data_IF_687525734144
#
_entry.id   IF_687525734144
#
_cell.length_a   1.000
_cell.length_b   1.000
_cell.length_c   1.000
_cell.angle_alpha   90.00
_cell.angle_beta   90.00
_cell.angle_gamma   90.00
#
_symmetry.space_group_name_H-M   'P 1'
#
loop_
_entity.id
_entity.type
_entity.pdbx_description
1 polymer ?
#
# COMPACT_ATOMS: atom_id res chain seq x y z
N UNK A 1 37.27 5.20 -7.92
CA UNK A 1 36.75 6.46 -8.53
C UNK A 1 35.39 5.85 -9.09
N UNK A 2 34.61 4.65 -10.23
CA UNK A 2 33.75 4.64 -9.86
C UNK A 2 32.66 3.85 -8.63
N UNK A 3 33.17 3.48 -7.82
CA UNK A 3 32.90 2.90 -6.79
C UNK A 3 32.55 4.42 -5.86
N UNK A 4 33.36 5.09 -5.65
CA UNK A 4 33.17 6.40 -4.82
C UNK A 4 31.91 7.15 -5.08
N UNK A 5 31.71 7.07 -6.35
CA UNK A 5 30.66 8.11 -7.19
C UNK A 5 29.69 7.15 -7.33
N UNK A 6 29.82 5.86 -6.81
CA UNK A 6 28.68 5.26 -6.93
C UNK A 6 27.96 5.48 -5.54
N UNK A 7 28.70 5.34 -4.16
CA UNK A 7 28.20 5.75 -2.94
C UNK A 7 27.87 7.26 -3.03
N UNK A 8 28.31 8.10 -3.51
CA UNK A 8 28.62 9.62 -3.43
C UNK A 8 26.76 9.95 -3.95
N UNK A 9 25.94 9.11 -4.89
CA UNK A 9 24.97 9.08 -5.74
C UNK A 9 23.92 8.38 -4.57
N UNK A 10 24.10 7.23 -3.95
CA UNK A 10 23.61 6.53 -2.94
C UNK A 10 23.06 7.43 -2.12
N UNK A 11 24.33 8.61 -1.22
CA UNK A 11 24.38 9.30 -0.46
C UNK A 11 23.36 10.32 -0.78
N UNK A 12 23.26 10.71 -1.68
CA UNK A 12 22.45 12.20 -2.19
C UNK A 12 21.09 11.53 -2.68
N UNK A 13 20.78 10.32 -3.02
CA UNK A 13 19.11 9.71 -2.95
C UNK A 13 19.18 9.16 -1.19
N UNK A 14 19.91 8.81 -0.36
CA UNK A 14 19.04 8.70 1.04
C UNK A 14 18.69 10.33 1.77
N UNK A 15 19.39 11.11 1.12
CA UNK A 15 18.84 12.58 1.71
C UNK A 15 17.56 12.88 1.36
N UNK A 16 17.52 12.34 -0.09
CA UNK A 16 16.21 12.74 -1.03
C UNK A 16 14.86 12.67 -0.16
N UNK A 17 14.81 11.76 0.85
CA UNK A 17 13.67 11.60 1.98
C UNK A 17 13.80 11.63 3.28
N UNK A 18 13.42 12.40 3.79
CA UNK A 18 13.28 12.60 5.24
C UNK A 18 12.70 11.09 6.21
N UNK A 19 13.21 10.57 7.76
CA UNK A 19 13.41 10.02 8.23
C UNK A 19 11.85 9.59 8.34
N UNK A 20 10.81 10.61 8.14
CA UNK A 20 9.22 10.59 8.68
C UNK A 20 8.79 10.53 7.24
N UNK A 21 9.44 10.44 6.39
CA UNK A 21 8.25 9.72 5.31
C UNK A 21 8.88 8.72 4.63
N UNK A 22 9.80 8.51 5.42
CA UNK A 22 10.60 7.01 5.03
C UNK A 22 9.75 5.80 6.21
N UNK A 23 9.45 6.44 6.85
CA UNK A 23 8.30 4.96 7.62
C UNK A 23 7.12 5.17 7.57
N UNK A 24 6.34 6.25 6.66
CA UNK A 24 5.53 6.33 5.75
C UNK A 24 5.16 5.38 4.80
N UNK A 25 6.47 5.32 3.80
CA UNK A 25 6.84 4.54 2.92
C UNK A 25 6.81 2.95 2.91
N UNK A 26 7.71 3.07 4.52
CA UNK A 26 7.90 1.50 4.73
C UNK A 26 6.65 0.71 4.96
N UNK A 27 5.91 1.37 5.78
CA UNK A 27 4.16 0.92 6.04
C UNK A 27 3.23 1.17 4.74
N UNK A 28 3.26 1.22 3.44
CA UNK A 28 2.57 0.91 2.92
C UNK A 28 3.60 -0.25 1.80
N UNK A 29 4.87 -0.35 2.16
CA UNK A 29 5.72 -1.60 0.89
C UNK A 29 5.47 -2.61 1.92
N UNK A 30 5.20 -2.84 3.09
CA UNK A 30 4.71 -3.85 4.21
C UNK A 30 3.03 -4.53 3.54
N UNK A 31 2.54 -3.28 3.59
CA UNK A 31 1.01 -3.54 3.14
C UNK A 31 1.26 -4.16 1.56
N UNK A 32 2.07 -3.84 0.94
CA UNK A 32 1.86 -4.32 -1.01
C UNK A 32 2.22 -5.99 -0.26
N UNK A 33 3.90 -6.09 0.77
CA UNK A 33 4.17 -7.51 0.42
C UNK A 33 3.04 -8.81 1.04
N UNK A 34 2.74 -8.15 1.87
CA UNK A 34 1.56 -8.68 2.94
C UNK A 34 0.25 -9.49 2.23
N UNK A 35 -0.48 -8.28 0.69
CA UNK A 35 -0.96 -8.66 0.32
C UNK A 35 -1.27 -9.59 -0.68
N UNK A 36 0.33 -9.30 -1.77
CA UNK A 36 0.99 -10.24 -2.80
C UNK A 36 1.47 -11.52 -1.98
N UNK A 37 1.59 -11.70 -0.67
CA UNK A 37 1.61 -12.91 -0.60
C UNK A 37 0.80 -13.95 -0.30
N UNK A 38 -0.71 -13.28 -0.14
CA UNK A 38 -1.89 -13.98 0.27
C UNK A 38 -2.45 -14.13 -0.77
N UNK A 39 -2.62 -13.26 -2.17
CA UNK A 39 -3.03 -13.59 -3.15
C UNK A 39 -2.46 -13.46 -5.16
N UNK A 40 -1.10 -13.62 -4.56
CA UNK A 40 -0.30 -14.08 -5.70
C UNK A 40 1.31 -13.98 -5.09
N UNK A 41 1.57 -15.13 -4.42
CA UNK A 41 1.98 -15.80 -3.84
C UNK A 41 3.88 -15.70 -4.57
N UNK A 42 3.76 -16.03 -6.13
CA UNK A 42 5.13 -16.41 -7.07
C UNK A 42 5.51 -14.98 -7.32
N UNK A 43 4.79 -14.13 -6.39
CA UNK A 43 5.61 -12.28 -6.74
C UNK A 43 5.77 -11.48 -5.94
N UNK A 44 6.11 -12.56 -4.53
CA UNK A 44 6.83 -12.08 -3.22
C UNK A 44 8.43 -13.14 -3.29
N UNK A 45 9.61 -12.26 -3.45
CA UNK A 45 10.75 -12.78 -3.26
C UNK A 45 11.10 -13.70 -2.64
N UNK A 46 11.59 -15.18 -3.06
CA UNK A 46 11.29 -16.42 -2.73
C UNK A 46 11.61 -16.67 -1.19
N UNK A 47 12.81 -15.94 -0.19
CA UNK A 47 13.47 -16.22 1.01
C UNK A 47 12.36 -15.25 1.60
N UNK A 48 11.91 -14.40 1.21
CA UNK A 48 10.82 -13.46 2.05
C UNK A 48 9.58 -14.67 2.33
N UNK A 49 9.09 -14.78 1.17
CA UNK A 49 8.31 -15.69 1.11
C UNK A 49 7.75 -17.06 2.39
N UNK A 50 9.37 -17.43 2.21
CA UNK A 50 9.65 -18.81 3.07
C UNK A 50 9.87 -18.15 4.35
N UNK A 51 10.15 -16.68 4.53
CA UNK A 51 10.27 -16.24 5.93
C UNK A 51 8.76 -16.01 6.47
N UNK A 52 7.59 -15.60 5.58
CA UNK A 52 6.62 -14.98 5.72
C UNK A 52 5.95 -16.62 6.34
N UNK A 53 6.16 -17.85 5.66
CA UNK A 53 5.51 -19.12 5.64
C UNK A 53 5.77 -19.29 7.20
N UNK A 54 6.86 -18.98 7.36
CA UNK A 54 7.04 -19.74 8.91
C UNK A 54 5.99 -19.30 10.20
N UNK A 55 5.51 -18.01 9.93
CA UNK A 55 4.47 -18.00 10.84
C UNK A 55 2.78 -19.08 10.96
N UNK A 56 3.29 -19.93 12.12
CA UNK A 56 1.92 -20.79 12.19
C UNK A 56 1.17 -20.46 13.08
N UNK A 57 1.45 -19.24 13.54
CA UNK A 57 0.38 -18.88 14.83
C UNK A 57 -1.42 -19.01 14.34
N UNK A 58 -2.20 -19.63 14.81
CA UNK A 58 -3.55 -19.21 14.88
C UNK A 58 -3.82 -18.07 15.15
N UNK A 59 -3.71 -17.05 15.99
CA UNK A 59 -4.07 -15.56 16.03
C UNK A 59 -3.89 -14.63 14.93
N UNK A 60 -4.89 -14.51 14.14
CA UNK A 60 -4.64 -13.87 12.85
C UNK A 60 -4.34 -12.59 13.23
N UNK A 61 -4.49 -11.75 14.43
CA UNK A 61 -3.94 -10.72 14.43
C UNK A 61 -2.05 -10.74 15.40
N UNK A 62 -1.89 -11.39 15.50
CA UNK A 62 -0.59 -11.69 15.96
C UNK A 62 0.45 -12.12 14.58
N UNK A 63 -0.49 -12.92 14.25
CA UNK A 63 0.55 -13.76 12.59
C UNK A 63 0.56 -12.61 11.82
N UNK A 64 -0.50 -11.60 11.55
CA UNK A 64 -0.04 -10.42 11.03
C UNK A 64 0.79 -9.29 11.39
N UNK A 65 1.26 -9.21 12.80
CA UNK A 65 2.38 -8.06 13.16
C UNK A 65 3.16 -9.35 13.27
N UNK A 66 3.41 -10.44 13.39
CA UNK A 66 4.94 -11.19 13.00
C UNK A 66 5.41 -10.97 11.43
N UNK A 67 4.30 -11.13 10.54
CA UNK A 67 4.62 -11.10 9.45
C UNK A 67 5.11 -9.57 9.08
N UNK A 68 4.43 -8.68 9.32
CA UNK A 68 4.58 -7.18 9.00
C UNK A 68 6.36 -6.74 9.61
N UNK A 69 6.52 -7.60 11.00
CA UNK A 69 7.90 -7.22 11.89
C UNK A 69 9.11 -7.75 10.29
N UNK A 70 8.80 -8.86 9.91
CA UNK A 70 9.80 -9.97 8.82
C UNK A 70 9.65 -9.19 7.60
N UNK A 71 8.64 -8.48 7.13
CA UNK A 71 8.88 -8.02 6.44
C UNK A 71 9.59 -6.60 6.21
N UNK A 72 9.52 -6.14 7.69
CA UNK A 72 10.41 -4.59 7.91
C UNK A 72 11.51 -4.93 7.68
N UNK A 73 12.40 -6.14 8.69
CA UNK A 73 13.32 -6.10 8.49
C UNK A 73 13.60 -6.56 7.56
N UNK A 74 13.32 -7.41 6.40
CA UNK A 74 13.96 -7.51 5.22
C UNK A 74 13.82 -6.28 4.57
N UNK A 75 13.00 -5.17 3.98
CA UNK A 75 13.36 -3.71 3.64
C UNK A 75 14.86 -3.11 4.40
N UNK A 76 14.67 -3.06 5.82
CA UNK A 76 15.38 -1.99 6.39
C UNK A 76 17.08 -3.10 6.67
N UNK A 77 17.12 -3.89 6.58
CA UNK A 77 19.00 -5.09 6.47
C UNK A 77 19.24 -5.66 5.17
N UNK A 78 17.98 -6.17 4.23
CA UNK A 78 18.74 -5.74 2.98
C UNK A 78 18.12 -5.67 1.57
N UNK A 79 19.25 -4.22 1.78
CA UNK A 79 18.94 -3.31 0.24
C UNK A 79 18.83 -3.90 -1.03
N UNK A 80 19.83 -4.94 -1.01
CA UNK A 80 20.20 -5.73 -2.38
C UNK A 80 18.56 -6.41 -2.90
N UNK A 81 18.12 -7.02 -2.44
CA UNK A 81 17.22 -7.66 -2.82
C UNK A 81 15.61 -7.09 -2.81
N UNK A 82 14.83 -7.10 -3.99
CA UNK A 82 13.65 -6.44 -3.92
C UNK A 82 12.89 -7.61 -3.28
N UNK A 83 11.96 -6.91 -2.44
CA UNK A 83 10.98 -8.15 -1.77
C UNK A 83 10.04 -8.47 -2.96
N UNK A 84 9.34 -7.54 -3.82
CA UNK A 84 8.57 -7.98 -4.55
C UNK A 84 9.22 -7.74 -5.90
N UNK A 85 8.98 -9.01 -6.78
CA UNK A 85 9.06 -9.29 -8.69
C UNK A 85 8.42 -7.25 -9.02
N UNK A 86 9.14 -6.37 -9.34
CA UNK A 86 8.58 -5.11 -9.85
C UNK A 86 7.74 -4.96 -11.25
N UNK A 87 8.74 -6.06 -12.32
CA UNK A 87 8.31 -6.09 -12.78
C UNK A 87 7.27 -7.27 -13.52
N UNK A 88 7.25 -7.89 -12.48
CA UNK A 88 5.56 -8.59 -12.83
C UNK A 88 4.24 -8.58 -12.10
N UNK A 89 5.09 -7.42 -10.82
CA UNK A 89 3.69 -6.76 -10.50
C UNK A 89 3.06 -5.71 -11.65
N UNK A 90 2.10 -5.81 -11.77
CA UNK A 90 1.58 -4.73 -12.63
C UNK A 90 0.56 -3.76 -12.21
N UNK A 91 0.40 -2.37 -12.60
CA UNK A 91 -0.20 -1.74 -12.14
C UNK A 91 -1.83 -2.13 -11.35
N UNK A 92 -2.41 -2.89 -12.02
CA UNK A 92 -3.91 -3.17 -11.70
C UNK A 92 -3.70 -4.13 -10.32
N UNK A 93 -2.65 -4.81 -10.21
CA UNK A 93 -2.54 -5.47 -8.90
C UNK A 93 -2.22 -4.39 -7.46
N UNK A 94 -1.66 -3.09 -7.80
CA UNK A 94 -1.70 -2.02 -7.08
C UNK A 94 -2.69 -1.90 -6.74
N UNK A 95 -3.75 -1.68 -8.03
CA UNK A 95 -5.06 -0.39 -7.93
C UNK A 95 -6.10 -1.67 -6.91
N UNK A 96 -5.78 -3.42 -7.01
CA UNK A 96 -6.77 -4.11 -6.52
C UNK A 96 -6.45 -3.90 -4.50
N UNK A 97 -4.75 -3.66 -4.69
CA UNK A 97 -4.27 -3.76 -3.01
C UNK A 97 -5.11 -2.19 -2.51
N UNK A 98 -4.99 -1.24 -3.40
CA UNK A 98 -5.31 -0.06 -2.70
C UNK A 98 -7.26 -0.17 -2.62
N UNK A 99 -7.60 -0.89 -3.36
CA UNK A 99 -9.28 -1.52 -3.70
C UNK A 99 -9.47 -2.22 -1.92
N UNK A 100 -8.54 -2.79 -1.64
CA UNK A 100 -8.80 -4.26 -0.43
C UNK A 100 -9.22 -3.57 0.75
N UNK A 101 -7.83 -2.47 0.99
CA UNK A 101 -7.74 -1.14 2.33
C UNK A 101 -8.82 -0.94 2.60
N UNK A 102 -9.13 -1.26 4.17
CA UNK A 102 -10.08 -1.13 4.88
C UNK A 102 -9.66 -0.59 6.25
N UNK A 103 -10.47 -0.02 7.23
CA UNK A 103 -10.43 0.56 8.14
C UNK A 103 -11.08 -0.74 9.62
N UNK A 104 -10.70 -0.33 10.91
CA UNK A 104 -11.20 -1.19 11.35
C UNK A 104 -12.59 -1.50 11.82
N UNK A 105 -13.25 -0.45 11.18
CA UNK A 105 -15.26 -0.17 11.30
C UNK A 105 -15.28 -0.84 9.74
N UNK A 106 -14.40 -1.41 9.18
CA UNK A 106 -14.60 -2.30 7.69
C UNK A 106 -15.12 -0.77 6.25
N UNK A 107 -14.86 -0.07 6.64
CA UNK A 107 -15.36 1.88 5.71
C UNK A 107 -13.58 1.55 4.81
N UNK A 108 -14.11 2.58 3.48
CA UNK A 108 -12.78 2.50 2.64
C UNK A 108 -12.11 3.61 3.78
N UNK A 109 -10.76 3.92 3.14
CA UNK A 109 -9.79 4.66 3.97
C UNK A 109 -10.11 6.12 3.40
N UNK A 110 -9.36 6.97 4.16
CA UNK A 110 -9.75 8.13 3.21
C UNK A 110 -8.68 8.59 2.60
N UNK A 111 -8.66 10.03 2.00
CA UNK A 111 -7.64 10.64 0.82
C UNK A 111 -6.26 10.55 1.01
N UNK A 112 -6.25 10.59 2.51
CA UNK A 112 -4.50 10.80 2.84
C UNK A 112 -3.70 8.81 2.93
N UNK A 113 -4.72 8.06 3.30
CA UNK A 113 -3.74 6.79 2.96
C UNK A 113 -3.89 6.66 1.86
N UNK A 114 -4.32 6.64 0.84
CA UNK A 114 -4.13 6.35 -0.85
C UNK A 114 -3.34 7.04 -1.26
N UNK A 115 -3.06 8.56 -0.97
CA UNK A 115 -2.12 9.51 -1.23
C UNK A 115 -0.78 8.86 -0.67
N UNK A 116 -0.66 8.54 0.28
CA UNK A 116 0.54 7.53 1.10
C UNK A 116 0.87 6.12 0.18
N UNK A 117 -0.17 5.56 0.45
CA UNK A 117 -0.09 4.30 -0.31
C UNK A 117 0.35 4.29 -2.09
N UNK A 118 0.50 5.21 -2.72
CA UNK A 118 1.04 5.85 -4.00
C UNK A 118 2.46 6.10 -3.51
N UNK A 119 2.51 6.85 -2.77
CA UNK A 119 3.83 7.71 -2.76
C UNK A 119 4.63 6.39 -2.23
N UNK A 120 4.91 5.52 -1.48
CA UNK A 120 4.25 4.37 -1.01
C UNK A 120 5.74 3.26 -1.97
N UNK A 121 4.63 3.44 -3.30
CA UNK A 121 4.75 2.32 -4.51
C UNK A 121 6.38 3.24 -5.20
N UNK A 122 6.21 4.46 -5.64
CA UNK A 122 6.89 5.16 -6.03
C UNK A 122 8.29 5.09 -5.33
N UNK A 123 8.17 4.81 -4.18
CA UNK A 123 9.62 4.81 -3.18
C UNK A 123 10.58 3.69 -3.35
N UNK A 124 8.80 2.48 -3.52
CA UNK A 124 9.61 1.04 -3.75
C UNK A 124 10.66 0.77 -5.19
N UNK A 125 9.77 1.62 -5.98
CA UNK A 125 10.53 1.42 -7.52
C UNK A 125 11.86 2.16 -7.37
N UNK A 126 11.97 3.35 -6.49
CA UNK A 126 12.84 3.99 -6.54
C UNK A 126 14.08 3.51 -5.53
N UNK A 127 13.85 3.06 -4.39
CA UNK A 127 14.42 2.45 -3.31
C UNK A 127 15.02 1.06 -4.30
N UNK A 128 15.38 0.48 -5.24
CA UNK A 128 15.39 -0.67 -5.76
C UNK A 128 15.99 -0.31 -6.98
N UNK A 129 16.25 0.84 -7.33
CA UNK A 129 16.62 1.61 -8.59
C UNK A 129 15.97 0.71 -10.04
N UNK A 130 14.31 0.27 -9.44
CA UNK A 130 14.01 -0.03 -11.26
C UNK A 130 12.76 0.85 -11.38
N UNK A 131 12.91 0.81 -12.71
CA UNK A 131 12.12 1.29 -14.07
C UNK A 131 11.31 1.14 -13.84
N UNK A 132 10.04 2.61 -13.50
CA UNK A 132 8.51 2.32 -13.20
C UNK A 132 8.14 1.98 -15.09
N UNK A 133 7.03 1.03 -15.36
CA UNK A 133 6.73 1.42 -16.46
C UNK A 133 6.05 2.68 -17.13
N UNK A 134 6.22 3.02 -18.68
CA UNK A 134 5.90 4.32 -18.88
C UNK A 134 4.74 4.53 -18.58
N UNK A 135 3.23 3.93 -18.38
CA UNK A 135 2.33 3.71 -18.93
C UNK A 135 1.71 4.11 -17.16
N UNK A 136 2.49 3.49 -16.69
CA UNK A 136 1.74 3.35 -15.21
C UNK A 136 1.79 4.70 -14.30
N UNK A 137 2.77 6.19 -14.19
CA UNK A 137 2.28 7.05 -13.78
C UNK A 137 0.56 7.63 -14.32
N UNK A 138 0.50 7.09 -15.97
CA UNK A 138 -0.31 7.76 -16.17
C UNK A 138 -1.94 7.07 -15.66
N UNK A 139 -1.97 6.25 -15.65
CA UNK A 139 -3.15 4.73 -15.21
C UNK A 139 -2.83 5.34 -13.55
N UNK A 140 -1.80 5.05 -13.03
CA UNK A 140 -2.58 5.61 -11.23
C UNK A 140 -3.07 7.23 -11.26
N UNK A 141 -2.56 7.79 -12.55
CA UNK A 141 -3.74 8.97 -12.17
C UNK A 141 -4.68 9.07 -12.45
N UNK A 142 -5.37 8.38 -13.55
CA UNK A 142 -6.72 8.28 -13.83
C UNK A 142 -7.56 7.61 -12.89
N UNK A 143 -6.90 6.36 -11.98
CA UNK A 143 -7.02 5.85 -11.08
C UNK A 143 -7.20 6.40 -9.63
N UNK A 144 -6.23 7.60 -9.17
CA UNK A 144 -6.39 8.28 -8.30
C UNK A 144 -7.31 9.45 -8.84
N UNK A 145 -7.97 9.61 -9.78
CA UNK A 145 -9.08 10.97 -9.94
C UNK A 145 -10.37 10.19 -9.77
N UNK A 146 -10.42 8.78 -10.61
CA UNK A 146 -11.35 7.81 -10.30
C UNK A 146 -11.85 7.15 -8.82
N UNK A 147 -10.79 7.26 -7.86
CA UNK A 147 -11.16 7.07 -6.76
C UNK A 147 -11.66 8.12 -5.71
N UNK A 148 -10.83 9.40 -5.96
CA UNK A 148 -11.64 10.45 -5.76
C UNK A 148 -13.07 10.70 -5.36
N UNK A 149 -13.16 10.71 -6.21
CA UNK A 149 -15.18 10.74 -7.63
C UNK A 149 -15.69 9.64 -6.41
N UNK A 150 -15.14 8.73 -6.55
CA UNK A 150 -15.89 7.26 -5.22
C UNK A 150 -15.70 7.73 -3.80
N UNK A 151 -14.87 8.16 -3.57
CA UNK A 151 -14.89 8.23 -2.14
C UNK A 151 -15.90 9.82 -1.56
N UNK A 152 -15.99 10.70 -2.59
CA UNK A 152 -16.71 11.74 -2.45
C UNK A 152 -18.18 11.33 -2.53
N UNK A 153 -18.20 10.54 -3.79
CA UNK A 153 -19.94 9.44 -3.50
C UNK A 153 -20.69 8.92 -2.70
N UNK A 154 -19.32 8.16 -2.16
CA UNK A 154 -19.90 7.83 -0.77
C UNK A 154 -19.96 8.58 0.34
N UNK A 155 -19.18 9.22 0.13
CA UNK A 155 -19.06 10.38 1.63
C UNK A 155 -20.72 11.76 1.47
N UNK A 156 -20.99 11.88 -0.03
CA UNK A 156 -22.25 12.79 -0.25
C UNK A 156 -23.52 11.88 0.03
N UNK A 157 -23.39 10.37 -0.15
CA UNK A 157 -25.01 9.43 0.30
C UNK A 157 -24.42 9.00 1.63
N UNK A 158 -23.67 9.05 2.08
CA UNK A 158 -23.81 9.02 3.87
C UNK A 158 -24.01 10.51 3.91
N UNK A 159 -23.92 11.51 3.76
CA UNK A 159 -24.31 12.34 4.42
C UNK A 159 -26.53 12.81 4.25
N UNK A 160 -26.51 12.45 2.66
CA UNK A 160 -28.10 12.43 2.15
C UNK A 160 -28.87 11.41 3.28
N UNK A 161 -28.19 10.23 3.48
CA UNK A 161 -29.04 9.34 4.27
C UNK A 161 -29.04 9.80 5.74
N UNK A 162 -27.93 10.77 6.46
CA UNK A 162 -28.37 11.44 7.59
C UNK A 162 -29.25 12.77 7.40
N UNK A 163 -29.43 12.97 6.11
CA UNK A 163 -30.31 14.28 6.52
C UNK A 163 -31.91 13.38 5.90
N UNK A 164 -32.12 12.57 5.09
CA UNK A 164 -33.61 11.72 4.60
C UNK A 164 -33.87 11.25 5.62
N UNK A 165 -33.05 10.97 6.89
CA UNK A 165 -33.20 10.02 8.25
C UNK A 165 -34.15 10.54 9.05
N UNK A 166 -34.63 11.89 9.02
CA UNK A 166 -35.73 12.31 10.19
C UNK A 166 -37.06 12.43 10.00
N UNK A 167 -37.81 12.08 8.87
CA UNK A 167 -39.09 12.23 8.98
C UNK A 167 -40.09 11.02 8.24
N UNK A 168 -40.13 10.11 9.23
CA UNK A 168 -41.60 9.15 8.16
C UNK A 168 -41.80 9.14 9.95
N UNK A 169 -42.31 9.03 10.75
CA UNK A 169 -43.30 8.37 11.36
C UNK A 169 -44.88 9.15 10.83
N UNK A 170 -45.24 8.26 9.73
CA UNK A 170 -47.22 8.19 9.78
C UNK A 170 -47.48 7.40 10.91
N UNK A 171 -48.32 8.10 11.43
CA UNK A 171 -48.95 7.21 12.72
C UNK A 171 -50.31 7.57 11.50
N UNK A 172 -51.00 6.73 11.07
CA UNK A 172 -52.53 6.50 10.95
C UNK A 172 -52.72 5.11 11.36
N UNK A 173 -54.18 5.39 11.76
CA UNK A 173 -55.28 4.68 12.29
C UNK A 173 -54.73 3.92 13.85
N UNK A 174 -55.40 3.81 14.82
CA UNK A 174 -56.86 3.85 15.14
C UNK A 174 -57.92 4.55 15.57
#
# INVERSE_FOLDING_TARGET
>A
MMEELNDEVQMVRNYTVNAKSKSVYLYGIIKYVLWFHDHKPGVVEPSLRALLDTVTTDDTTEAYKQKQSHVKLYVECDRREQPLDLVDSNVHNFECIVMSLRKKDGKKPGKSLYGSMRSSLFHLYRLYDVQMPDNYDNEQRKFSKGLKRSVYSDLARARYCFLVGTNTTDTAET
#
